data_IF_906850999554
#
_entry.id   IF_906850999554
#
_cell.length_a   1.000
_cell.length_b   1.000
_cell.length_c   1.000
_cell.angle_alpha   90.00
_cell.angle_beta   90.00
_cell.angle_gamma   90.00
#
_symmetry.space_group_name_H-M   'P 1'
#
loop_
_entity.id
_entity.type
_entity.pdbx_description
1 polymer ?
#
# COMPACT_ATOMS: atom_id res chain seq x y z
N UNK A 1 -2.15 -12.08 3.83
CA UNK A 1 -1.15 -11.67 2.43
C UNK A 1 -2.09 -10.96 1.54
N UNK A 2 -0.86 -9.79 1.31
CA UNK A 2 -1.64 -8.74 -0.07
C UNK A 2 -2.40 -9.49 -0.76
N UNK A 3 -3.60 -9.70 -1.36
CA UNK A 3 -3.53 -10.76 -2.29
C UNK A 3 -4.54 -10.27 -3.71
N UNK A 4 -4.48 -8.63 -4.13
CA UNK A 4 -4.36 -8.00 -4.90
C UNK A 4 -3.19 -7.67 -6.09
N UNK A 5 -3.52 -7.82 -6.85
CA UNK A 5 -2.21 -7.94 -7.90
C UNK A 5 -1.72 -6.69 -7.92
N UNK A 6 -2.45 -5.13 -7.97
CA UNK A 6 -2.18 -3.95 -7.66
C UNK A 6 -1.58 -4.11 -6.19
N UNK A 7 -1.75 -4.51 -5.08
CA UNK A 7 -1.24 -4.60 -3.63
C UNK A 7 0.01 -4.79 -3.80
N UNK A 8 0.13 -6.04 -4.69
CA UNK A 8 1.47 -6.57 -4.45
C UNK A 8 2.67 -6.23 -5.69
N UNK A 9 2.00 -5.26 -6.47
CA UNK A 9 2.68 -3.91 -7.36
C UNK A 9 3.52 -2.87 -6.80
N UNK A 10 2.53 -2.28 -6.23
CA UNK A 10 3.05 -1.18 -5.07
C UNK A 10 3.81 -1.63 -4.38
N UNK A 11 3.75 -2.73 -3.42
CA UNK A 11 4.87 -3.36 -2.62
C UNK A 11 6.01 -3.87 -2.80
N UNK A 12 6.47 -4.15 -3.90
CA UNK A 12 7.60 -4.38 -5.07
C UNK A 12 8.18 -3.75 -5.06
N UNK A 13 7.35 -2.37 -5.60
CA UNK A 13 7.96 -1.09 -6.10
C UNK A 13 8.53 -0.41 -5.31
N UNK A 14 8.00 -0.42 -3.91
CA UNK A 14 8.78 0.22 -2.82
C UNK A 14 9.31 -0.66 -1.93
N UNK A 15 9.56 -1.88 -2.57
CA UNK A 15 10.44 -2.87 -2.18
C UNK A 15 12.18 -3.00 -2.99
N UNK A 16 11.79 -2.09 -4.28
CA UNK A 16 12.90 -2.44 -5.05
C UNK A 16 13.83 -0.20 -4.66
N UNK A 17 12.91 0.27 -4.62
CA UNK A 17 13.16 1.35 -3.87
C UNK A 17 14.68 1.19 -2.34
N UNK A 18 13.77 0.13 -1.36
CA UNK A 18 14.73 0.28 -0.10
C UNK A 18 15.99 -0.80 -0.52
N UNK A 19 15.50 -1.41 -1.53
CA UNK A 19 16.80 -2.22 -2.02
C UNK A 19 17.77 -1.28 -2.61
N UNK A 20 17.41 -0.31 -3.13
CA UNK A 20 18.45 0.79 -3.75
C UNK A 20 18.76 2.16 -3.09
N UNK A 21 18.03 2.08 -1.79
CA UNK A 21 18.41 2.61 -1.05
C UNK A 21 19.87 1.90 0.03
N UNK A 22 19.66 0.97 0.29
CA UNK A 22 20.29 -0.05 1.02
C UNK A 22 21.28 -0.26 0.29
N UNK A 23 21.52 -0.48 -0.98
CA UNK A 23 23.18 -0.55 -1.82
C UNK A 23 23.63 0.98 -1.84
N UNK A 24 23.03 2.00 -1.33
CA UNK A 24 23.50 3.05 -1.89
C UNK A 24 24.37 3.25 0.06
N UNK A 25 23.59 3.04 0.46
CA UNK A 25 24.20 2.65 2.11
C UNK A 25 25.33 2.02 1.97
N UNK A 26 25.47 0.75 1.74
CA UNK A 26 26.42 -0.25 1.55
C UNK A 26 27.86 0.84 0.62
N UNK A 27 27.34 1.10 -0.07
CA UNK A 27 28.64 1.96 -0.64
C UNK A 27 29.03 3.06 -0.20
N UNK A 28 28.49 4.30 0.34
CA UNK A 28 28.37 5.27 1.19
C UNK A 28 29.48 4.40 2.25
N UNK A 29 29.24 3.57 2.95
CA UNK A 29 30.17 2.75 4.41
C UNK A 29 31.61 2.71 3.67
N UNK A 30 31.17 1.74 2.21
CA UNK A 30 32.79 1.01 1.92
C UNK A 30 33.46 2.60 1.66
N UNK A 31 32.67 3.82 0.90
CA UNK A 31 33.73 4.52 0.66
C UNK A 31 33.74 5.99 1.70
N UNK A 32 33.48 5.40 3.16
CA UNK A 32 34.38 5.98 4.27
C UNK A 32 33.51 7.66 4.47
N UNK A 33 32.36 7.48 4.42
CA UNK A 33 31.31 8.99 4.67
C UNK A 33 31.45 9.00 5.99
N UNK A 34 31.24 9.87 5.68
CA UNK A 34 30.96 10.69 7.13
C UNK A 34 29.50 10.40 7.79
N UNK A 35 29.77 10.01 9.00
CA UNK A 35 28.83 9.83 9.96
C UNK A 35 27.19 9.84 10.02
N UNK A 36 27.37 11.46 9.88
CA UNK A 36 26.19 12.33 9.99
C UNK A 36 25.52 11.86 8.60
N UNK A 37 26.19 11.48 7.31
CA UNK A 37 25.36 11.39 6.46
C UNK A 37 24.99 9.66 6.25
N UNK A 38 25.78 8.89 6.88
CA UNK A 38 25.45 7.72 7.31
C UNK A 38 23.92 7.55 8.05
N UNK A 39 23.93 7.86 9.13
CA UNK A 39 22.52 8.33 9.70
C UNK A 39 21.58 8.91 9.47
N UNK A 40 21.87 9.70 8.43
CA UNK A 40 20.67 10.40 7.02
C UNK A 40 20.12 9.66 6.77
N UNK A 41 20.68 8.50 5.69
CA UNK A 41 20.70 7.56 4.76
C UNK A 41 20.06 6.33 5.63
N UNK A 42 20.53 6.07 6.55
CA UNK A 42 19.82 4.92 7.71
C UNK A 42 18.44 5.56 8.20
N UNK A 43 18.00 6.94 8.56
CA UNK A 43 16.97 7.22 8.90
C UNK A 43 15.82 7.53 7.55
N UNK A 44 16.35 7.72 6.17
CA UNK A 44 15.54 7.40 5.21
C UNK A 44 14.92 6.41 4.57
N UNK A 45 15.90 5.12 5.25
CA UNK A 45 15.72 4.01 4.94
C UNK A 45 14.32 3.32 5.85
N UNK A 46 14.48 3.77 7.42
CA UNK A 46 13.73 3.35 8.50
C UNK A 46 12.37 4.08 7.80
N UNK A 47 12.10 5.40 7.61
CA UNK A 47 11.18 5.78 6.92
C UNK A 47 10.13 5.36 5.74
N UNK A 48 11.37 4.78 4.82
CA UNK A 48 10.43 3.67 3.28
C UNK A 48 10.39 2.50 3.95
N UNK A 49 10.62 1.89 4.85
CA UNK A 49 10.35 0.82 5.83
C UNK A 49 9.29 0.64 6.13
N UNK A 50 9.03 1.74 7.30
CA UNK A 50 7.73 2.14 7.70
C UNK A 50 6.54 2.49 6.91
N UNK A 51 6.54 3.16 5.83
CA UNK A 51 5.85 3.23 5.17
C UNK A 51 5.53 2.14 4.91
N UNK A 52 5.94 0.89 3.83
CA UNK A 52 6.20 -0.03 3.68
C UNK A 52 4.90 -1.12 4.59
N UNK A 53 5.35 -0.85 5.93
CA UNK A 53 4.76 -1.77 7.18
C UNK A 53 3.41 -0.85 7.26
N UNK A 54 3.43 -0.04 7.02
CA UNK A 54 1.55 1.26 6.66
C UNK A 54 0.84 0.71 5.99
N UNK A 55 1.37 0.09 4.65
CA UNK A 55 0.79 -0.29 3.21
C UNK A 55 0.08 -1.56 3.58
N UNK A 56 1.03 -2.63 3.70
CA UNK A 56 1.01 -4.23 4.34
C UNK A 56 -0.25 -3.99 5.38
N UNK A 57 -0.05 -3.37 6.22
CA UNK A 57 -0.65 -3.63 7.39
C UNK A 57 -2.73 -2.82 7.09
N UNK A 58 -2.22 -2.10 6.32
CA UNK A 58 -4.11 -1.48 5.70
C UNK A 58 -4.07 -2.32 4.93
N UNK A 59 -3.75 -3.00 3.98
CA UNK A 59 -3.89 -3.75 3.05
C UNK A 59 -4.76 -5.09 3.60
N UNK A 60 -3.88 -5.95 4.88
CA UNK A 60 -4.80 -6.48 5.93
C UNK A 60 -5.51 -6.81 6.68
N UNK A 61 -6.01 -5.03 7.00
CA UNK A 61 -7.07 -4.97 7.84
C UNK A 61 -8.59 -4.36 6.65
N UNK A 62 -7.87 -4.37 5.27
CA UNK A 62 -9.47 -4.39 4.61
C UNK A 62 -9.41 -5.35 3.94
N UNK A 63 -9.03 -6.28 4.30
CA UNK A 63 -9.35 -7.75 3.93
C UNK A 63 -9.78 -8.86 4.93
N UNK A 64 -9.49 -8.65 6.18
CA UNK A 64 -9.67 -8.97 7.19
C UNK A 64 -11.30 -8.55 8.09
N UNK A 65 -11.23 -7.51 7.40
CA UNK A 65 -13.14 -6.71 8.42
C UNK A 65 -13.27 -6.03 7.31
N UNK A 66 -12.98 -5.87 5.82
CA UNK A 66 -13.90 -6.03 4.94
C UNK A 66 -15.08 -6.68 4.66
N UNK A 67 -14.96 -7.85 4.76
CA UNK A 67 -15.74 -8.95 4.29
C UNK A 67 -16.96 -8.50 5.31
N UNK A 68 -17.18 -8.53 6.19
CA UNK A 68 -17.83 -8.52 7.49
C UNK A 68 -18.98 -7.42 7.28
N UNK A 69 -18.93 -6.30 5.96
CA UNK A 69 -19.68 -5.54 5.44
C UNK A 69 -20.96 -6.00 4.64
N UNK A 70 -20.09 -6.92 3.72
CA UNK A 70 -21.39 -8.02 2.79
C UNK A 70 -22.09 -9.13 3.58
N UNK A 71 -22.51 -9.15 4.86
CA UNK A 71 -23.44 -10.11 4.31
C UNK A 71 -25.29 -9.50 4.79
N UNK A 72 -25.39 -9.67 3.52
CA UNK A 72 -26.89 -9.62 2.58
C UNK A 72 -28.14 -9.37 3.71
N UNK A 73 -29.24 -8.76 2.84
CA UNK A 73 -29.64 -9.08 1.39
C UNK A 73 -30.38 -7.98 0.27
N UNK A 74 -30.48 -8.35 -0.66
CA UNK A 74 -31.69 -8.12 -1.48
C UNK A 74 -32.50 -6.78 -1.66
N UNK A 75 -32.29 -5.74 -2.50
CA UNK A 75 -33.55 -5.01 -3.02
C UNK A 75 -33.23 -3.65 -4.11
N UNK A 76 -33.91 -3.91 -5.07
CA UNK A 76 -34.23 -3.03 -6.58
C UNK A 76 -32.92 -3.41 -7.71
N UNK A 77 -32.77 -4.45 -8.33
CA UNK A 77 -33.09 -4.14 -10.01
C UNK A 77 -34.24 -4.70 -10.54
N UNK A 78 -35.27 -4.34 -10.69
CA UNK A 78 -36.56 -4.65 -11.79
C UNK A 78 -36.69 -3.20 -12.35
N UNK A 79 -36.34 -2.63 -13.15
CA UNK A 79 -36.82 -1.83 -14.25
C UNK A 79 -38.32 -1.67 -14.40
N UNK A 80 -38.63 0.04 -14.05
CA UNK A 80 -39.54 0.22 -14.84
C UNK A 80 -40.01 1.52 -14.84
N UNK A 81 -38.73 2.35 -15.73
CA UNK A 81 -39.52 3.38 -16.17
C UNK A 81 -40.17 3.25 -17.44
N UNK A 82 -41.45 4.22 -17.03
CA UNK A 82 -42.72 4.64 -18.52
C UNK A 82 -44.05 4.97 -17.60
N UNK A 83 -43.93 6.35 -17.87
CA UNK A 83 -44.97 6.81 -17.70
C UNK A 83 -45.49 7.76 -16.41
N UNK A 84 -44.84 9.07 -16.55
CA UNK A 84 -45.72 10.33 -15.80
C UNK A 84 -46.81 11.21 -16.71
N UNK A 85 -47.88 11.03 -16.82
CA UNK A 85 -48.53 12.04 -17.43
C UNK A 85 -49.83 12.36 -16.53
N UNK A 86 -50.71 13.31 -16.15
CA UNK A 86 -52.01 13.67 -16.21
C UNK A 86 -52.61 15.08 -16.51
N UNK A 87 -53.46 14.75 -17.67
CA UNK A 87 -53.86 16.16 -17.94
C UNK A 87 -53.90 16.97 -16.91
#
# INVERSE_FOLDING_TARGET
MPHSPEDKKRALTRLRRIRGQAEALERAVEAGTECAALLQQIAALRGAANGLMAEVLESHFRETFGHEANADPDTQSTKSCGFCAPI
#
